data_IF_439514225974
#
_entry.id   IF_439514225974
#
_cell.length_a   1.000
_cell.length_b   1.000
_cell.length_c   1.000
_cell.angle_alpha   90.00
_cell.angle_beta   90.00
_cell.angle_gamma   90.00
#
_symmetry.space_group_name_H-M   'P 1'
#
loop_
_entity.id
_entity.type
_entity.pdbx_description
1 polymer ?
#
# COMPACT_ATOMS: atom_id res chain seq x y z
N UNK A 1 -1.50 18.04 -25.47
CA UNK A 1 -2.22 18.40 -24.44
C UNK A 1 -2.87 17.15 -23.06
N UNK A 2 -2.66 15.85 -24.14
CA UNK A 2 -3.21 15.28 -23.56
C UNK A 2 -2.76 14.71 -21.46
N UNK A 3 -1.59 15.10 -21.52
CA UNK A 3 -0.94 14.68 -20.09
C UNK A 3 -1.46 15.15 -18.87
N UNK A 4 -1.77 16.68 -18.91
CA UNK A 4 -2.84 17.40 -17.97
C UNK A 4 -4.02 16.50 -17.77
N UNK A 5 -4.51 16.72 -19.06
CA UNK A 5 -6.24 15.80 -18.94
C UNK A 5 -6.03 14.28 -17.86
N UNK A 6 -5.33 13.60 -18.22
CA UNK A 6 -4.72 12.17 -17.81
C UNK A 6 -4.15 12.26 -16.50
N UNK A 7 -3.27 13.62 -15.69
CA UNK A 7 -3.38 13.97 -14.67
C UNK A 7 -4.58 14.39 -13.49
N UNK A 8 -5.35 15.33 -14.03
CA UNK A 8 -6.56 16.40 -13.50
C UNK A 8 -7.72 14.32 -13.53
N UNK A 9 -8.22 13.77 -14.47
CA UNK A 9 -8.67 12.57 -14.05
C UNK A 9 -8.59 11.62 -13.23
N UNK A 10 -7.04 11.02 -13.20
CA UNK A 10 -6.89 10.91 -12.01
C UNK A 10 -6.77 11.44 -10.77
N UNK A 11 -6.41 12.78 -10.21
CA UNK A 11 -7.04 13.26 -9.16
C UNK A 11 -8.16 13.28 -8.66
N UNK A 12 -9.35 13.31 -9.58
CA UNK A 12 -10.72 13.30 -9.14
C UNK A 12 -11.35 11.74 -8.39
N UNK A 13 -10.48 10.83 -9.68
CA UNK A 13 -10.60 9.69 -8.71
C UNK A 13 -10.34 9.15 -8.01
N UNK A 14 -8.97 10.03 -7.51
CA UNK A 14 -7.69 10.00 -6.10
C UNK A 14 -8.45 10.22 -4.88
N UNK A 15 -9.64 11.55 -4.88
CA UNK A 15 -10.04 12.06 -3.94
C UNK A 15 -11.53 11.33 -3.60
N UNK A 16 -12.16 10.84 -4.47
CA UNK A 16 -13.02 9.90 -4.67
C UNK A 16 -13.12 8.09 -3.74
N UNK A 17 -12.07 7.84 -4.08
CA UNK A 17 -11.43 6.51 -3.53
C UNK A 17 -11.31 7.01 -2.33
N UNK A 18 -9.92 8.20 -2.13
CA UNK A 18 -9.56 8.53 -0.34
C UNK A 18 -10.95 9.03 0.22
N UNK A 19 -12.17 9.37 0.12
CA UNK A 19 -12.81 10.08 0.70
C UNK A 19 -13.97 8.48 0.69
N UNK A 20 -13.95 7.35 0.19
CA UNK A 20 -14.90 6.50 0.28
C UNK A 20 -14.03 5.21 0.98
N UNK A 21 -12.87 5.54 0.93
CA UNK A 21 -12.08 4.87 1.92
C UNK A 21 -11.26 5.22 3.01
N UNK A 22 -11.47 6.29 3.26
CA UNK A 22 -11.72 7.38 4.38
C UNK A 22 -12.93 7.26 4.98
N UNK A 23 -13.95 6.82 4.56
CA UNK A 23 -14.89 7.00 5.11
C UNK A 23 -15.46 5.27 5.73
N UNK A 24 -14.58 4.16 5.04
CA UNK A 24 -14.81 2.69 5.48
C UNK A 24 -13.87 3.29 7.09
N UNK A 25 -12.81 3.76 6.76
CA UNK A 25 -11.45 3.45 7.39
C UNK A 25 -12.19 4.03 9.11
N UNK A 26 -12.69 5.33 8.67
CA UNK A 26 -13.56 6.21 10.13
C UNK A 26 -14.55 5.19 10.70
N UNK A 27 -15.62 4.36 9.54
CA UNK A 27 -16.34 3.68 10.02
C UNK A 27 -16.07 2.65 11.09
N UNK A 28 -14.68 1.76 10.37
CA UNK A 28 -14.07 0.53 10.72
C UNK A 28 -13.80 1.53 12.67
N UNK A 29 -12.42 2.49 12.05
CA UNK A 29 -12.20 3.19 13.71
C UNK A 29 -13.58 3.38 14.74
N UNK A 30 -14.73 3.68 14.47
CA UNK A 30 -15.71 3.97 15.18
C UNK A 30 -16.51 3.13 15.53
N UNK A 31 -16.31 1.45 14.86
CA UNK A 31 -16.94 0.35 15.43
C UNK A 31 -15.68 -0.33 16.17
N UNK A 32 -15.09 -0.46 15.59
CA UNK A 32 -13.70 -1.76 16.51
C UNK A 32 -12.26 -0.69 15.97
N UNK A 33 -11.24 0.03 16.74
CA UNK A 33 -10.03 0.86 16.25
C UNK A 33 -9.30 -0.45 16.54
N UNK A 34 -9.59 -1.94 17.13
CA UNK A 34 -8.65 -2.93 16.97
C UNK A 34 -8.44 -3.71 15.70
N UNK A 35 -9.29 -3.33 15.05
CA UNK A 35 -9.71 -4.59 13.88
C UNK A 35 -8.65 -3.89 12.97
N UNK A 36 -8.08 -2.80 12.86
CA UNK A 36 -7.28 -2.32 11.91
C UNK A 36 -6.57 -3.90 11.55
N UNK A 37 -6.10 -4.01 10.94
CA UNK A 37 -5.40 -5.03 10.21
C UNK A 37 -4.62 -4.92 8.93
N UNK A 38 -3.21 -5.57 8.94
CA UNK A 38 -2.58 -4.99 7.97
C UNK A 38 -2.92 -5.54 6.52
N UNK A 39 -3.63 -6.64 6.53
CA UNK A 39 -4.26 -7.51 5.59
C UNK A 39 -5.49 -6.40 4.76
N UNK A 40 -6.03 -5.96 5.79
CA UNK A 40 -7.31 -5.02 5.57
C UNK A 40 -6.87 -4.01 4.29
N UNK A 41 -5.76 -2.94 5.37
CA UNK A 41 -5.33 -2.08 4.24
C UNK A 41 -4.77 -2.28 3.04
N UNK A 42 -3.98 -4.03 2.90
CA UNK A 42 -3.72 -4.07 2.39
C UNK A 42 -4.41 -4.71 0.61
N UNK A 43 -5.35 -5.20 1.22
CA UNK A 43 -6.92 -5.24 0.14
C UNK A 43 -7.69 -3.56 -0.42
N UNK A 44 -7.56 -2.82 0.39
CA UNK A 44 -8.23 -1.67 0.21
C UNK A 44 -7.09 -0.81 -0.96
N UNK A 45 -5.90 -1.20 -0.62
CA UNK A 45 -4.81 -1.09 -1.48
C UNK A 45 -4.70 -1.31 -2.90
N UNK A 46 -5.05 -3.17 -2.91
CA UNK A 46 -5.26 -3.53 -3.93
C UNK A 46 -6.60 -2.58 -4.86
N UNK A 47 -7.80 -2.96 -3.83
CA UNK A 47 -8.82 -1.95 -4.54
C UNK A 47 -8.80 -0.70 -5.39
N UNK A 48 -7.62 -0.12 -4.84
CA UNK A 48 -7.70 1.51 -5.22
C UNK A 48 -6.73 1.12 -6.29
N UNK A 49 -5.88 0.40 -6.17
CA UNK A 49 -4.83 0.20 -7.78
C UNK A 49 -5.76 -0.08 -8.78
N UNK A 50 -6.68 -1.42 -8.82
CA UNK A 50 -7.54 -1.85 -9.77
C UNK A 50 -8.42 -0.51 -10.43
N UNK A 51 -9.06 0.11 -9.45
CA UNK A 51 -9.83 1.15 -10.18
C UNK A 51 -8.58 2.32 -10.59
N UNK A 52 -7.45 2.24 -10.69
CA UNK A 52 -6.25 3.00 -11.57
C UNK A 52 -6.11 4.07 -10.50
N UNK A 53 -6.76 4.33 -9.03
CA UNK A 53 -6.21 4.98 -7.89
C UNK A 53 -4.57 4.94 -7.67
N UNK A 54 -3.70 5.13 -8.03
CA UNK A 54 -1.81 4.74 -7.92
C UNK A 54 -2.20 6.00 -6.67
N UNK A 55 -2.91 6.93 -6.01
CA UNK A 55 -1.99 7.30 -4.79
C UNK A 55 -2.83 6.95 -3.86
N UNK A 56 -4.79 6.87 -3.88
CA UNK A 56 -5.28 5.79 -2.70
C UNK A 56 -4.54 4.88 -2.27
N UNK A 57 -3.65 4.16 -3.40
CA UNK A 57 -4.08 2.97 -2.97
C UNK A 57 -1.96 2.68 -2.45
N UNK A 58 -1.34 3.53 -2.38
CA UNK A 58 0.00 3.97 -1.91
C UNK A 58 0.20 4.39 -0.55
N UNK A 59 -1.00 5.47 -0.41
CA UNK A 59 -1.33 5.65 1.32
C UNK A 59 -1.84 4.21 1.81
N UNK A 60 -2.87 3.56 1.42
CA UNK A 60 -3.01 2.20 2.05
C UNK A 60 -2.07 0.88 2.48
N UNK A 61 -0.93 0.96 1.38
CA UNK A 61 0.00 0.54 1.41
C UNK A 61 0.76 0.89 2.31
N UNK A 62 0.99 2.58 2.78
CA UNK A 62 2.05 2.72 3.64
C UNK A 62 1.65 2.81 4.80
N UNK A 63 -0.22 2.80 4.93
CA UNK A 63 -0.43 2.68 6.41
C UNK A 63 -0.29 1.27 6.71
N UNK A 64 -0.51 -0.01 6.24
CA UNK A 64 -0.25 -1.30 5.93
C UNK A 64 1.11 -1.60 6.65
N UNK A 65 2.17 -0.54 5.82
CA UNK A 65 3.38 -0.76 6.01
C UNK A 65 3.61 -0.36 7.78
N UNK A 66 3.87 0.98 7.83
CA UNK A 66 3.48 1.54 9.13
C UNK A 66 3.39 0.30 10.64
N UNK A 67 2.59 -0.40 10.45
CA UNK A 67 1.72 -1.37 11.25
C UNK A 67 2.12 -2.65 11.18
N UNK A 68 2.92 -3.17 9.72
CA UNK A 68 3.50 -4.31 9.91
C UNK A 68 5.26 -4.11 10.06
N UNK A 69 5.66 -3.16 9.82
CA UNK A 69 7.32 -2.44 10.79
C UNK A 69 7.24 -2.09 12.13
N UNK A 70 6.50 -1.85 12.81
CA UNK A 70 6.32 -2.08 14.13
C UNK A 70 5.76 -3.38 14.45
N UNK A 71 4.75 -4.09 14.30
CA UNK A 71 4.79 -5.83 14.73
C UNK A 71 6.23 -6.54 14.22
N UNK A 72 7.03 -6.18 13.39
CA UNK A 72 8.26 -6.55 13.07
C UNK A 72 9.15 -6.38 13.74
N UNK A 73 9.42 -5.28 14.15
CA UNK A 73 9.96 -4.94 15.41
C UNK A 73 10.17 -5.09 16.61
N UNK A 74 8.72 -5.55 16.81
CA UNK A 74 8.47 -6.18 18.30
C UNK A 74 8.88 -7.73 18.17
N UNK A 75 8.17 -8.37 17.23
CA UNK A 75 8.57 -9.47 17.05
C UNK A 75 9.01 -10.24 15.68
N UNK A 76 10.25 -9.97 15.19
CA UNK A 76 11.20 -10.35 14.39
C UNK A 76 10.71 -11.88 14.00
N UNK A 77 10.00 -12.40 14.74
CA UNK A 77 10.74 -14.08 14.54
C UNK A 77 9.27 -14.30 14.00
N UNK A 78 8.24 -13.55 13.76
CA UNK A 78 6.57 -13.71 12.93
C UNK A 78 7.51 -13.60 11.16
N UNK A 79 7.42 -15.02 10.88
CA UNK A 79 7.71 -15.09 9.48
C UNK A 79 6.38 -14.28 8.60
N UNK A 80 5.44 -14.83 9.20
CA UNK A 80 4.30 -14.43 8.63
C UNK A 80 3.89 -12.95 8.00
N UNK A 81 4.51 -12.08 9.04
CA UNK A 81 4.55 -10.79 9.07
C UNK A 81 5.35 -10.08 8.56
N UNK A 82 6.46 -10.73 8.36
CA UNK A 82 8.26 -10.20 7.66
C UNK A 82 7.54 -10.13 6.28
N UNK A 83 7.10 -11.39 6.03
CA UNK A 83 6.72 -11.82 4.14
C UNK A 83 5.44 -11.13 3.63
N UNK A 84 4.39 -10.44 4.79
CA UNK A 84 3.65 -9.49 4.70
C UNK A 84 4.37 -8.02 4.25
N UNK A 85 5.13 -8.08 4.82
CA UNK A 85 6.40 -6.31 4.73
C UNK A 85 7.02 -6.57 3.72
N UNK A 86 7.02 -7.63 3.16
CA UNK A 86 8.19 -7.80 2.32
C UNK A 86 7.12 -7.57 1.01
N UNK A 87 5.91 -8.35 0.81
CA UNK A 87 4.96 -8.70 -0.39
C UNK A 87 4.35 -6.94 -0.46
N UNK A 88 4.49 -6.31 0.52
CA UNK A 88 3.87 -4.44 0.72
C UNK A 88 5.36 -4.10 -0.19
N UNK A 89 6.55 -3.70 0.08
CA UNK A 89 7.34 -3.06 -0.87
C UNK A 89 7.34 -3.98 -2.44
N UNK A 90 6.82 -4.68 -2.91
CA UNK A 90 6.54 -5.61 -4.08
C UNK A 90 5.43 -4.79 -4.73
N UNK A 91 4.17 -4.17 -4.04
CA UNK A 91 3.52 -4.18 -4.39
C UNK A 91 3.57 -2.15 -4.74
N UNK A 92 4.41 -1.49 -3.53
CA UNK A 92 4.41 -0.29 -3.66
C UNK A 92 5.35 -0.30 -4.89
N UNK A 93 6.37 -1.24 -5.17
CA UNK A 93 7.31 -1.01 -6.40
C UNK A 93 6.53 -1.20 -7.71
N UNK A 94 5.11 -2.22 -7.75
CA UNK A 94 4.39 -2.34 -8.57
C UNK A 94 3.49 -0.85 -9.07
N UNK A 95 3.30 -0.10 -8.04
CA UNK A 95 2.66 1.34 -8.44
C UNK A 95 3.66 2.17 -8.68
N UNK A 96 4.91 2.42 -8.11
CA UNK A 96 6.15 2.94 -8.75
C UNK A 96 6.27 3.12 -10.17
N UNK A 97 5.98 1.40 -10.60
CA UNK A 97 6.35 1.05 -11.65
C UNK A 97 5.01 2.21 -12.71
N UNK A 98 3.94 1.32 -12.12
CA UNK A 98 2.84 2.43 -12.64
C UNK A 98 2.44 3.60 -12.74
N UNK A 99 3.48 4.39 -12.00
CA UNK A 99 3.31 5.72 -11.95
C UNK A 99 4.20 6.38 -12.64
N UNK A 100 5.74 5.09 -13.60
CA UNK A 100 6.25 5.97 -14.31
C UNK A 100 7.85 6.04 -13.90
N UNK A 101 7.43 5.90 -12.59
CA UNK A 101 8.82 5.98 -11.44
C UNK A 101 9.48 4.90 -11.65
N UNK A 102 10.49 4.29 -12.68
CA UNK A 102 10.75 3.10 -12.11
C UNK A 102 12.09 3.11 -11.60
N UNK A 103 13.15 3.87 -11.47
CA UNK A 103 14.07 4.15 -10.62
C UNK A 103 13.35 3.29 -8.91
N UNK A 104 12.85 3.90 -8.60
CA UNK A 104 11.92 4.47 -7.35
C UNK A 104 11.16 2.50 -7.42
N UNK A 105 10.43 2.10 -8.43
CA UNK A 105 10.13 0.41 -8.57
C UNK A 105 11.28 -0.01 -8.33
N UNK A 106 12.49 0.00 -8.97
CA UNK A 106 13.33 -0.85 -8.94
C UNK A 106 14.20 -1.11 -7.40
N UNK A 107 14.18 -0.03 -6.90
CA UNK A 107 15.07 0.05 -5.22
C UNK A 107 13.47 -0.33 -4.47
N UNK A 108 12.38 -0.26 -4.73
CA UNK A 108 11.24 -1.13 -3.68
C UNK A 108 10.97 -2.64 -3.60
N UNK A 109 11.37 -3.25 -5.35
CA UNK A 109 11.86 -4.91 -5.47
C UNK A 109 13.39 -5.17 -4.85
N UNK A 110 14.31 -4.44 -4.98
CA UNK A 110 15.26 -4.86 -4.34
C UNK A 110 15.05 -4.85 -3.27
N UNK A 111 14.77 -4.12 -2.49
CA UNK A 111 13.99 -4.19 -0.92
C UNK A 111 13.21 -5.48 -0.77
N UNK A 112 11.97 -5.62 -1.30
CA UNK A 112 11.21 -7.05 -1.43
C UNK A 112 12.10 -7.93 -1.72
N UNK A 113 12.96 -8.42 -2.50
CA UNK A 113 14.01 -9.20 -2.92
C UNK A 113 14.78 -10.13 -1.97
N UNK A 114 15.56 -8.86 -1.06
CA UNK A 114 16.56 -8.76 -0.05
C UNK A 114 15.72 -9.28 1.18
N UNK A 115 14.40 -8.90 1.83
CA UNK A 115 13.69 -9.21 3.05
C UNK A 115 13.65 -10.30 2.64
N UNK A 116 13.32 -11.18 1.86
CA UNK A 116 12.66 -12.43 1.32
C UNK A 116 14.23 -13.56 1.08
N UNK A 117 14.68 -12.92 0.94
CA UNK A 117 16.41 -13.67 1.38
C UNK A 117 16.26 -14.12 2.57
N UNK A 118 16.20 -13.38 3.36
CA UNK A 118 16.69 -13.51 4.77
C UNK A 118 15.59 -14.24 5.51
N UNK A 119 14.43 -14.17 5.07
CA UNK A 119 13.50 -15.60 5.43
C UNK A 119 14.05 -16.75 5.20
N UNK A 120 15.24 -17.22 4.35
CA UNK A 120 15.63 -18.07 4.27
C UNK A 120 16.97 -19.26 5.35
#
# INVERSE_FOLDING_TARGET
MGVLYLKQGCLSAAESCLRESLGILRHIFSYEPQNITPSLLDNLGDLCRTRRDLEAAEVFFNEAYFLLEEHVANEPEDIERYRQLANLHCKLGQISGEKGEYKAAQDQFQLCIDMMKDLH
#
